data_IF_724817619867
#
_entry.id   IF_724817619867
#
_cell.length_a   1.000
_cell.length_b   1.000
_cell.length_c   1.000
_cell.angle_alpha   90.00
_cell.angle_beta   90.00
_cell.angle_gamma   90.00
#
_symmetry.space_group_name_H-M   'P 1'
#
loop_
_entity.id
_entity.type
_entity.pdbx_description
1 polymer ?
#
# COMPACT_ATOMS: atom_id res chain seq x y z
N UNK A 1 -3.00 -25.64 7.02
CA UNK A 1 -2.52 -24.24 7.29
C UNK A 1 -3.36 -22.98 6.18
N UNK A 2 -3.79 -22.08 7.03
CA UNK A 2 -4.77 -21.24 6.07
C UNK A 2 -3.52 -19.82 5.65
N UNK A 3 -3.67 -19.91 4.23
CA UNK A 3 -3.12 -18.55 3.88
C UNK A 3 -3.99 -17.23 3.60
N UNK A 4 -3.55 -16.30 4.20
CA UNK A 4 -4.20 -14.99 4.47
C UNK A 4 -3.85 -13.91 3.74
N UNK A 5 -4.46 -13.61 2.34
CA UNK A 5 -4.39 -13.42 1.66
C UNK A 5 -4.86 -11.38 1.36
N UNK A 6 -4.70 -10.56 1.13
CA UNK A 6 -4.76 -9.03 1.49
C UNK A 6 -5.49 -8.71 -0.03
N UNK A 7 -5.70 -7.87 -0.18
CA UNK A 7 -5.19 -6.57 -1.31
C UNK A 7 -5.46 -5.56 -1.03
N UNK A 8 -4.26 -4.88 -1.55
CA UNK A 8 -4.27 -2.63 -1.24
C UNK A 8 -4.12 -2.43 -2.38
N UNK A 9 -5.91 -1.51 -2.38
CA UNK A 9 -5.70 -0.86 -3.93
C UNK A 9 -5.38 0.50 -3.51
N UNK A 10 -5.25 1.06 -4.66
CA UNK A 10 -5.65 2.66 -5.31
C UNK A 10 -5.47 3.32 -6.31
N UNK A 11 -5.48 4.43 -6.41
CA UNK A 11 -5.74 5.16 -7.97
C UNK A 11 -4.95 6.27 -7.67
N UNK A 12 -4.09 5.75 -9.10
CA UNK A 12 -3.05 6.94 -9.66
C UNK A 12 -3.79 7.88 -10.71
N UNK A 13 -3.38 9.20 -10.99
CA UNK A 13 -3.99 10.12 -11.33
C UNK A 13 -3.26 10.01 -13.03
N UNK A 14 -1.82 9.44 -12.81
CA UNK A 14 -0.55 9.59 -13.77
C UNK A 14 0.43 8.42 -13.56
N UNK A 15 0.93 8.02 -14.11
CA UNK A 15 2.41 7.33 -13.37
C UNK A 15 3.18 7.95 -12.18
N UNK A 16 3.90 7.37 -11.75
CA UNK A 16 4.21 7.33 -9.82
C UNK A 16 5.48 6.50 -9.66
N UNK A 17 6.09 6.62 -8.50
CA UNK A 17 7.10 5.96 -8.17
C UNK A 17 6.37 6.05 -6.50
N UNK A 18 5.63 4.72 -6.17
CA UNK A 18 4.82 4.59 -5.27
C UNK A 18 5.78 3.73 -4.07
N UNK A 19 6.23 3.95 -3.02
CA UNK A 19 5.79 3.45 -1.66
C UNK A 19 4.51 3.29 -1.03
N UNK A 20 4.59 1.32 -0.21
CA UNK A 20 4.05 0.95 0.19
C UNK A 20 4.24 0.46 1.43
N UNK A 21 3.51 0.88 2.26
CA UNK A 21 3.78 0.06 3.59
C UNK A 21 2.65 0.16 4.71
N UNK A 22 2.63 -0.69 5.07
CA UNK A 22 1.92 -1.58 6.02
C UNK A 22 2.28 -1.37 7.35
N UNK A 23 1.43 -1.11 8.13
CA UNK A 23 1.71 -0.54 9.96
C UNK A 23 0.57 -1.03 10.47
N UNK A 24 1.02 -1.92 11.70
CA UNK A 24 0.13 -1.99 13.37
C UNK A 24 0.07 -0.41 13.59
N UNK A 25 -1.49 -0.73 14.64
CA UNK A 25 -1.96 0.18 15.60
C UNK A 25 -1.08 1.15 16.28
N UNK A 26 -0.43 0.56 16.69
CA UNK A 26 0.83 1.81 17.01
C UNK A 26 1.86 2.23 16.20
N UNK A 27 1.76 2.33 14.82
CA UNK A 27 2.61 2.61 13.90
C UNK A 27 3.54 2.06 13.45
N UNK A 28 4.03 1.13 13.96
CA UNK A 28 5.16 0.25 13.55
C UNK A 28 4.88 -0.19 12.05
N UNK A 29 5.91 0.03 11.37
CA UNK A 29 5.81 -0.43 10.53
C UNK A 29 5.71 -2.27 10.18
N UNK A 30 5.50 -2.58 9.82
CA UNK A 30 5.29 -4.47 9.65
C UNK A 30 5.78 -5.01 8.43
N UNK A 31 5.42 -3.96 7.34
CA UNK A 31 5.67 -4.90 5.70
C UNK A 31 5.80 -3.65 4.76
N UNK A 32 6.87 -3.61 4.05
CA UNK A 32 7.01 -2.84 2.73
C UNK A 32 7.02 -3.86 1.44
N UNK A 33 5.51 -3.81 0.93
CA UNK A 33 5.08 -4.00 -0.19
C UNK A 33 5.51 -3.70 -1.56
N UNK A 34 5.89 -2.73 -1.71
CA UNK A 34 6.57 -1.57 -2.62
C UNK A 34 7.22 -0.31 -2.33
N UNK A 35 8.51 -0.36 -2.52
CA UNK A 35 9.75 0.54 -2.15
C UNK A 35 9.89 1.54 -3.41
N UNK A 36 9.74 2.78 -3.83
CA UNK A 36 9.66 3.92 -5.25
C UNK A 36 10.02 2.47 -6.08
N UNK A 37 9.08 2.22 -6.15
CA UNK A 37 8.58 1.29 -7.36
C UNK A 37 7.72 2.06 -8.56
N UNK A 38 7.80 1.86 -9.52
CA UNK A 38 6.80 2.63 -10.80
C UNK A 38 5.38 1.75 -10.96
N UNK A 39 4.63 2.92 -10.50
CA UNK A 39 2.99 2.11 -11.30
C UNK A 39 2.13 2.66 -12.20
N UNK A 40 1.33 2.38 -12.87
CA UNK A 40 0.78 3.26 -13.67
C UNK A 40 -0.18 4.40 -13.58
N UNK A 41 -0.31 4.96 -14.40
CA UNK A 41 -1.75 5.93 -14.15
C UNK A 41 -3.13 4.72 -13.83
N UNK A 42 -4.56 4.93 -13.11
CA UNK A 42 -5.51 4.29 -13.07
C UNK A 42 -5.25 3.44 -12.06
N UNK A 43 -6.31 2.29 -11.45
CA UNK A 43 -6.47 1.83 -10.59
C UNK A 43 -5.37 0.61 -10.37
N UNK A 44 -5.06 0.58 -9.20
CA UNK A 44 -3.73 -0.64 -9.05
C UNK A 44 -4.05 -0.71 -7.94
N UNK A 45 -3.56 -2.37 -7.81
CA UNK A 45 -3.48 -3.28 -6.34
C UNK A 45 -2.47 -4.07 -6.29
N UNK A 46 -2.02 -4.41 -5.00
CA UNK A 46 -0.75 -5.29 -4.21
C UNK A 46 -1.37 -6.01 -3.73
N UNK A 47 -1.65 -7.01 -3.89
CA UNK A 47 -1.17 -8.60 -2.81
C UNK A 47 -0.61 -8.31 -1.46
N UNK A 48 -0.85 -8.66 -0.15
CA UNK A 48 -0.34 -8.99 0.86
C UNK A 48 -0.53 -9.95 1.25
N UNK A 49 0.35 -11.00 1.42
CA UNK A 49 0.44 -12.20 2.12
C UNK A 49 0.95 -12.25 3.75
N UNK A 50 -0.30 -11.72 4.54
CA UNK A 50 -0.31 -11.38 5.87
C UNK A 50 -0.30 -12.92 6.85
N UNK A 51 0.79 -13.82 6.52
CA UNK A 51 0.25 -15.16 7.33
C UNK A 51 0.98 -15.41 8.77
N UNK A 52 2.30 -13.82 9.07
CA UNK A 52 2.58 -14.03 9.90
C UNK A 52 2.17 -13.30 11.21
N UNK A 53 0.99 -12.14 10.56
CA UNK A 53 0.31 -11.08 11.56
C UNK A 53 -0.68 -11.92 12.26
N UNK A 54 -0.70 -11.70 13.49
CA UNK A 54 -1.84 -12.05 14.09
C UNK A 54 -3.52 -11.30 13.86
N UNK A 55 -4.18 -11.76 13.78
CA UNK A 55 -5.44 -11.46 13.57
C UNK A 55 -5.78 -9.89 14.27
N UNK A 56 -6.43 -8.57 13.62
CA UNK A 56 -6.15 -7.48 14.33
C UNK A 56 -6.43 -6.40 12.48
N UNK A 57 -6.62 -5.18 13.15
CA UNK A 57 -6.20 -4.08 12.22
C UNK A 57 -4.97 -3.64 12.14
N UNK A 58 -4.99 -3.41 10.56
CA UNK A 58 -3.43 -2.49 9.97
C UNK A 58 -4.48 -1.75 9.30
N UNK A 59 -3.16 -1.08 8.80
CA UNK A 59 -3.36 0.68 7.88
C UNK A 59 -2.08 0.08 6.60
N UNK A 60 -2.28 0.27 5.39
CA UNK A 60 -1.34 0.31 4.91
C UNK A 60 -1.11 2.24 3.98
N UNK A 61 -0.32 2.76 4.36
CA UNK A 61 0.05 4.16 3.57
C UNK A 61 1.02 4.11 2.24
N UNK A 62 0.05 4.69 1.05
CA UNK A 62 0.64 4.31 -0.25
C UNK A 62 1.14 6.25 -0.31
N UNK A 63 2.22 6.14 -0.77
CA UNK A 63 3.21 7.65 -0.32
C UNK A 63 3.12 7.81 -2.67
N UNK A 64 2.90 8.23 -3.33
CA UNK A 64 3.47 8.26 -4.80
C UNK A 64 3.98 9.79 -5.17
N UNK A 65 4.73 9.73 -5.54
CA UNK A 65 5.92 10.69 -6.03
C UNK A 65 5.84 10.93 -8.04
N UNK A 66 4.67 11.04 -8.45
CA UNK A 66 3.98 11.91 -9.76
C UNK A 66 5.68 11.89 -10.61
N UNK A 67 5.14 11.61 -12.14
CA UNK A 67 6.46 11.57 -13.25
C UNK A 67 6.30 12.48 -13.83
N UNK A 68 5.25 13.47 -13.62
CA UNK A 68 5.11 14.84 -14.86
C UNK A 68 5.60 15.61 -14.41
N UNK A 69 7.00 16.15 -15.35
CA UNK A 69 7.76 17.39 -14.72
C UNK A 69 7.00 18.51 -14.75
N UNK A 70 5.69 18.68 -15.96
CA UNK A 70 5.32 20.25 -15.78
C UNK A 70 3.86 19.98 -14.80
N UNK A 71 3.85 19.04 -14.50
CA UNK A 71 2.35 19.02 -13.29
C UNK A 71 2.61 17.58 -12.14
N UNK A 72 3.91 17.93 -11.50
CA UNK A 72 4.00 16.64 -10.38
C UNK A 72 3.29 16.61 -9.25
N UNK A 73 2.44 15.88 -9.06
CA UNK A 73 1.72 15.40 -7.80
C UNK A 73 2.22 14.47 -7.31
N UNK A 74 2.28 14.40 -5.40
CA UNK A 74 2.23 14.08 -4.85
C UNK A 74 0.88 13.41 -4.14
N UNK A 75 0.46 12.65 -3.81
CA UNK A 75 -0.45 11.80 -3.84
C UNK A 75 0.08 11.28 -1.99
N UNK A 76 -0.39 11.04 -0.73
CA UNK A 76 -0.91 10.08 0.16
C UNK A 76 -2.00 9.80 0.66
N UNK A 77 -2.12 8.42 0.64
CA UNK A 77 -3.63 8.19 1.04
C UNK A 77 -3.26 6.25 2.29
N UNK A 78 -4.27 6.41 3.33
CA UNK A 78 -4.13 5.67 4.41
C UNK A 78 -4.80 5.06 4.40
N UNK A 79 -5.44 3.88 4.48
CA UNK A 79 -6.20 2.93 4.67
C UNK A 79 -5.93 1.85 5.65
N UNK A 80 -7.75 1.61 6.18
CA UNK A 80 -7.53 0.81 6.92
C UNK A 80 -7.46 -0.61 6.42
N UNK A 81 -7.31 -1.85 7.13
CA UNK A 81 -7.45 -3.33 6.64
C UNK A 81 -8.12 -4.20 8.18
N UNK A 82 -8.58 -5.12 7.84
CA UNK A 82 -9.07 -6.03 9.38
C UNK A 82 -8.37 -7.52 8.70
N UNK A 83 -7.58 -7.92 9.44
CA UNK A 83 -6.50 -9.23 9.08
C UNK A 83 -7.55 -10.32 9.83
N UNK A 84 -8.11 -11.27 9.59
CA UNK A 84 -8.54 -12.20 10.25
C UNK A 84 -8.52 -13.47 9.72
N UNK A 85 -8.46 -14.46 10.76
CA UNK A 85 -7.12 -16.22 10.66
C UNK A 85 -8.76 -16.87 10.68
#
# INVERSE_FOLDING_TARGET
>A
MLIVILTCSFILRQDALVSLKVYNTLGQEVATLANKELFTEGVNEVTFEAHNLPSGVYFYRIVAEGLDEEAPTNFTQVKKMLLLK
#
